data_IF_146566786745
#
_entry.id   IF_146566786745
#
_cell.length_a   1.000
_cell.length_b   1.000
_cell.length_c   1.000
_cell.angle_alpha   90.00
_cell.angle_beta   90.00
_cell.angle_gamma   90.00
#
_symmetry.space_group_name_H-M   'P 1'
#
loop_
_entity.id
_entity.type
_entity.pdbx_description
1 polymer ?
#
# COMPACT_ATOMS: atom_id res chain seq x y z
N UNK A 1 0.93 11.77 14.59
CA UNK A 1 1.17 11.65 13.42
C UNK A 1 0.76 10.71 12.75
N UNK A 2 0.05 10.78 11.13
CA UNK A 2 -0.38 9.59 10.48
C UNK A 2 1.04 9.07 9.93
N UNK A 3 1.67 8.13 10.24
CA UNK A 3 3.08 7.41 9.44
C UNK A 3 2.58 6.57 7.87
N UNK A 4 2.67 6.69 7.75
CA UNK A 4 2.06 6.83 5.60
C UNK A 4 3.85 5.89 5.19
N UNK A 5 3.12 5.45 4.48
CA UNK A 5 4.57 4.20 3.68
C UNK A 5 4.41 4.42 2.09
N UNK A 6 5.44 4.51 1.37
CA UNK A 6 5.02 4.63 -0.33
C UNK A 6 5.30 3.50 -0.20
N UNK A 7 4.46 2.24 -1.11
CA UNK A 7 4.95 1.46 -1.54
C UNK A 7 5.17 1.36 -3.40
N UNK A 8 6.37 0.87 -3.61
CA UNK A 8 6.50 1.34 -4.65
C UNK A 8 6.80 -0.12 -6.14
N UNK A 9 5.81 0.04 -6.98
CA UNK A 9 5.39 -1.15 -7.37
C UNK A 9 6.32 -0.59 -9.23
N UNK A 10 6.99 -1.58 -9.57
CA UNK A 10 7.22 -1.39 -11.27
C UNK A 10 6.89 -2.50 -12.23
N UNK A 11 6.22 -2.32 -13.48
CA UNK A 11 5.64 -3.21 -14.22
C UNK A 11 5.93 -2.79 -15.58
N UNK A 12 6.55 -3.47 -16.38
CA UNK A 12 6.81 -3.31 -18.07
C UNK A 12 7.58 -1.65 -18.13
N UNK A 13 8.34 -1.50 -17.43
CA UNK A 13 9.37 -0.16 -17.47
C UNK A 13 8.22 0.82 -16.80
N UNK A 14 6.92 1.15 -16.08
CA UNK A 14 6.08 1.69 -15.97
C UNK A 14 6.14 1.58 -14.54
N UNK A 15 6.50 2.64 -13.59
CA UNK A 15 6.52 3.08 -12.00
C UNK A 15 5.43 3.49 -11.30
N UNK A 16 4.95 2.92 -10.58
CA UNK A 16 3.52 2.68 -9.64
C UNK A 16 4.35 3.35 -7.98
N UNK A 17 3.58 4.30 -7.75
CA UNK A 17 3.51 4.59 -6.47
C UNK A 17 2.41 4.78 -5.82
N UNK A 18 2.35 3.83 -4.75
CA UNK A 18 1.03 3.88 -3.80
C UNK A 18 1.20 4.20 -2.57
N UNK A 19 0.66 5.35 -1.99
CA UNK A 19 0.59 5.65 -0.05
C UNK A 19 -0.31 4.52 0.80
N UNK A 20 0.57 3.80 1.13
CA UNK A 20 -0.08 2.65 2.45
C UNK A 20 0.45 3.23 3.65
N UNK A 21 -0.67 2.77 4.49
CA UNK A 21 -0.34 2.37 5.62
C UNK A 21 0.58 1.44 6.19
N UNK A 22 1.68 1.87 6.92
CA UNK A 22 2.83 0.74 7.04
C UNK A 22 2.06 -0.49 8.33
N UNK A 23 1.62 -0.30 9.27
CA UNK A 23 0.56 -1.06 9.88
C UNK A 23 -0.34 -2.39 9.07
N UNK A 24 -1.44 -2.02 8.48
CA UNK A 24 -2.42 -2.52 7.65
C UNK A 24 -1.21 -3.06 6.23
N UNK A 25 -0.29 -2.50 5.77
CA UNK A 25 0.02 -3.14 4.53
C UNK A 25 1.19 -4.45 4.65
N UNK A 26 1.97 -4.38 5.88
CA UNK A 26 2.60 -5.33 7.04
C UNK A 26 1.67 -6.50 6.74
N UNK A 27 0.40 -6.38 7.40
CA UNK A 27 -0.59 -7.46 8.15
C UNK A 27 -0.85 -8.15 6.54
N UNK A 28 -1.30 -7.60 5.45
CA UNK A 28 -1.32 -7.95 4.36
C UNK A 28 -0.40 -8.67 3.76
N UNK A 29 0.66 -8.22 3.23
CA UNK A 29 2.31 -8.98 2.86
C UNK A 29 2.24 -10.08 4.27
N UNK A 30 2.17 -10.07 5.15
CA UNK A 30 2.06 -11.11 6.21
C UNK A 30 0.49 -12.53 5.64
N UNK A 31 0.21 -12.62 5.33
CA UNK A 31 -0.96 -12.94 4.64
C UNK A 31 -2.50 -13.00 4.91
N UNK A 32 -2.51 -11.76 6.19
CA UNK A 32 -3.96 -11.45 6.86
C UNK A 32 -5.13 -10.88 5.54
N UNK A 33 -6.20 -11.93 5.30
CA UNK A 33 -7.24 -10.93 4.41
C UNK A 33 -7.82 -9.77 5.38
N UNK A 34 -7.01 -8.48 4.65
CA UNK A 34 -7.35 -7.20 5.39
C UNK A 34 -7.98 -6.63 3.97
N UNK A 35 -9.26 -6.26 3.60
CA UNK A 35 -9.70 -5.23 2.87
C UNK A 35 -8.51 -4.66 2.34
N UNK A 36 -8.39 -4.09 1.16
CA UNK A 36 -7.42 -3.37 0.47
C UNK A 36 -7.70 -2.17 0.25
N UNK A 37 -8.74 -1.92 0.90
CA UNK A 37 -9.33 -0.17 0.99
C UNK A 37 -8.87 0.56 2.70
N UNK A 38 -8.42 -0.57 3.13
CA UNK A 38 -8.18 -0.11 4.76
C UNK A 38 -6.72 -0.08 4.55
N UNK A 39 -5.67 -0.54 3.82
CA UNK A 39 -4.55 -0.20 3.67
C UNK A 39 -4.28 1.00 3.05
N UNK A 40 -4.55 1.26 1.61
CA UNK A 40 -4.93 2.58 0.96
C UNK A 40 -4.77 3.43 1.87
N UNK A 41 -4.10 5.07 1.50
CA UNK A 41 -4.54 6.24 1.96
C UNK A 41 -5.31 6.91 0.84
N UNK A 42 -4.69 6.65 -0.54
CA UNK A 42 -5.97 7.14 -1.46
C UNK A 42 -5.71 6.33 -2.04
N UNK A 43 -6.92 6.95 -3.15
CA UNK A 43 -7.55 5.63 -4.29
C UNK A 43 -6.91 5.98 -5.76
N UNK A 44 -6.00 6.89 -5.53
CA UNK A 44 -5.42 7.96 -6.97
C UNK A 44 -4.29 6.98 -6.83
N UNK A 45 -4.51 6.73 -8.50
CA UNK A 45 -3.58 6.13 -9.48
C UNK A 45 -2.51 7.00 -10.35
#
# INVERSE_FOLDING_TARGET
MADVTVARFSFEGEKFEILVKPDPALDYKLGKKKDISAILVSEDI
#
